data_IF_516027609952
#
_entry.id   IF_516027609952
#
_cell.length_a   1.000
_cell.length_b   1.000
_cell.length_c   1.000
_cell.angle_alpha   90.00
_cell.angle_beta   90.00
_cell.angle_gamma   90.00
#
_symmetry.space_group_name_H-M   'P 1'
#
loop_
_entity.id
_entity.type
_entity.pdbx_description
1 polymer ?
#
# COMPACT_ATOMS: atom_id res chain seq x y z
N UNK A 1 0.70 -1.70 7.59
CA UNK A 1 -0.51 -1.60 6.58
C UNK A 1 -0.40 -0.08 6.12
N UNK A 2 0.84 0.48 5.80
CA UNK A 2 0.81 1.81 4.59
C UNK A 2 0.14 1.02 3.96
N UNK A 3 -0.94 1.60 2.92
CA UNK A 3 -1.85 1.74 2.53
C UNK A 3 -1.10 2.26 1.00
N UNK A 4 -0.49 1.41 0.13
CA UNK A 4 0.61 2.52 -1.31
C UNK A 4 -0.20 2.07 -2.65
N UNK A 5 -0.18 3.41 -3.16
CA UNK A 5 -0.91 3.55 -4.98
C UNK A 5 -0.63 4.80 -5.53
N UNK A 6 -0.92 4.80 -7.14
CA UNK A 6 -0.54 5.98 -7.98
C UNK A 6 -0.53 6.90 -7.28
N UNK A 7 -1.95 7.51 -6.94
CA UNK A 7 -2.60 8.40 -6.96
C UNK A 7 -2.25 9.02 -5.04
N UNK A 8 -2.31 8.31 -4.34
CA UNK A 8 -2.13 8.56 -2.43
C UNK A 8 -3.51 8.36 -2.10
N UNK A 9 -4.60 8.39 -2.40
CA UNK A 9 -5.70 8.14 -2.14
C UNK A 9 -6.53 6.87 -2.45
N UNK A 10 -7.53 6.82 -1.56
CA UNK A 10 -8.62 5.21 -1.05
C UNK A 10 -9.93 6.14 -1.69
N UNK A 11 -10.43 5.16 -2.12
CA UNK A 11 -11.88 5.51 -1.97
C UNK A 11 -12.74 4.60 -1.08
N UNK A 12 -13.44 5.15 0.15
CA UNK A 12 -14.19 4.19 1.48
C UNK A 12 -15.65 3.86 0.79
N UNK A 13 -16.25 2.89 0.57
CA UNK A 13 -17.52 2.86 0.50
C UNK A 13 -17.85 1.79 1.52
N UNK A 14 -18.75 2.17 2.11
CA UNK A 14 -19.51 1.51 3.39
C UNK A 14 -20.55 0.14 2.97
N UNK A 15 -20.51 0.38 1.91
CA UNK A 15 -21.70 -0.43 1.26
C UNK A 15 -23.01 -0.67 1.61
N UNK A 16 -24.30 -1.46 1.15
CA UNK A 16 -25.48 -0.87 1.49
C UNK A 16 -25.87 -2.12 1.50
N UNK A 17 -27.68 -2.41 1.98
CA UNK A 17 -28.21 -3.97 2.09
C UNK A 17 -28.21 -4.67 1.09
N UNK A 18 -27.32 -4.42 0.11
CA UNK A 18 -26.84 -5.66 -1.40
C UNK A 18 -25.31 -4.97 -1.60
N UNK A 19 -24.80 -4.44 -1.48
CA UNK A 19 -23.57 -4.24 -1.81
C UNK A 19 -22.55 -4.09 -0.47
N UNK A 20 -21.37 -5.46 -0.51
CA UNK A 20 -20.39 -4.98 0.73
C UNK A 20 -19.76 -3.85 0.50
N UNK A 21 -19.33 -3.36 2.07
CA UNK A 21 -18.52 -2.36 1.72
C UNK A 21 -16.66 -2.34 1.33
N UNK A 22 -16.33 -1.60 0.76
CA UNK A 22 -14.70 -1.93 0.48
C UNK A 22 -13.98 -0.56 0.25
N UNK A 23 -13.02 -0.82 0.20
CA UNK A 23 -11.60 -0.37 -0.44
C UNK A 23 -11.13 -0.48 -1.72
N UNK A 24 -10.87 1.34 -2.51
CA UNK A 24 -10.70 1.37 -3.42
C UNK A 24 -9.79 2.28 -4.27
N UNK A 25 -8.27 2.04 -4.80
CA UNK A 25 -7.25 2.91 -5.07
C UNK A 25 -8.38 3.98 -5.85
N UNK A 26 -8.07 5.02 -5.45
CA UNK A 26 -8.27 6.37 -6.52
C UNK A 26 -7.44 6.21 -7.72
N UNK A 27 -8.05 6.18 -8.86
CA UNK A 27 -7.02 5.59 -10.27
C UNK A 27 -6.75 6.76 -11.14
N UNK A 28 -7.93 8.41 -10.75
CA UNK A 28 -7.86 9.40 -11.92
C UNK A 28 -8.27 10.29 -11.16
N UNK A 29 -8.40 11.46 -11.50
CA UNK A 29 -9.08 13.05 -10.94
C UNK A 29 -9.75 13.40 -11.87
N UNK A 30 -11.20 13.45 -12.49
CA UNK A 30 -12.17 14.22 -13.35
C UNK A 30 -11.67 15.55 -13.43
N UNK A 31 -11.17 15.93 -14.94
CA UNK A 31 -10.03 16.60 -15.32
C UNK A 31 -11.22 18.19 -15.08
N UNK A 32 -12.28 18.30 -15.50
CA UNK A 32 -13.26 19.70 -15.10
C UNK A 32 -13.81 19.60 -13.85
N UNK A 33 -14.00 18.80 -13.00
CA UNK A 33 -14.43 18.95 -11.62
C UNK A 33 -13.43 18.51 -10.70
N UNK A 34 -12.54 17.99 -10.49
CA UNK A 34 -11.61 17.62 -9.41
C UNK A 34 -12.40 16.23 -8.74
N UNK A 35 -13.49 15.55 -9.46
CA UNK A 35 -14.02 14.45 -8.41
C UNK A 35 -13.09 13.15 -8.77
N UNK A 36 -13.10 12.40 -7.45
CA UNK A 36 -12.39 11.21 -7.50
C UNK A 36 -12.93 9.80 -8.32
N UNK A 37 -12.09 9.34 -9.13
CA UNK A 37 -12.48 8.48 -10.54
C UNK A 37 -11.77 6.98 -10.03
N UNK A 38 -12.96 5.89 -9.78
CA UNK A 38 -12.61 4.54 -9.94
C UNK A 38 -12.70 3.78 -10.86
N UNK A 39 -12.60 2.75 -11.23
CA UNK A 39 -12.56 1.55 -12.25
C UNK A 39 -13.39 0.80 -11.69
N UNK A 40 -14.71 1.08 -12.55
CA UNK A 40 -15.52 -0.24 -12.87
C UNK A 40 -15.47 -1.18 -13.31
N UNK A 41 -14.99 -2.49 -12.87
CA UNK A 41 -14.32 -3.05 -13.79
C UNK A 41 -15.69 -4.03 -14.04
N UNK A 42 -16.72 -4.38 -13.90
CA UNK A 42 -17.83 -4.54 -14.91
C UNK A 42 -17.97 -4.17 -16.22
N UNK A 43 -17.70 -2.53 -16.29
CA UNK A 43 -17.66 -2.07 -17.70
C UNK A 43 -16.44 -1.72 -18.44
N UNK A 44 -15.34 -1.40 -17.25
CA UNK A 44 -13.88 -1.37 -17.95
C UNK A 44 -13.26 0.63 -18.36
N UNK A 45 -14.41 0.62 -17.51
CA UNK A 45 -14.30 2.20 -17.29
C UNK A 45 -14.29 3.38 -16.08
N UNK A 46 -13.50 4.57 -16.02
CA UNK A 46 -13.61 5.04 -14.80
C UNK A 46 -14.50 6.13 -14.69
N UNK A 47 -15.40 5.50 -13.17
CA UNK A 47 -16.51 6.18 -12.86
C UNK A 47 -16.39 7.68 -11.56
N UNK A 48 -17.21 8.28 -11.59
CA UNK A 48 -16.54 9.16 -10.29
C UNK A 48 -17.38 8.43 -9.10
N UNK A 49 -16.54 8.93 -7.76
CA UNK A 49 -17.04 8.06 -6.70
C UNK A 49 -18.50 8.16 -6.10
N UNK A 50 -18.83 9.37 -6.47
CA UNK A 50 -20.05 10.34 -6.45
C UNK A 50 -21.09 9.55 -6.98
N UNK A 51 -21.16 8.58 -8.13
CA UNK A 51 -21.98 8.34 -8.52
C UNK A 51 -22.48 6.94 -7.97
N UNK A 52 -21.85 6.46 -6.41
CA UNK A 52 -22.13 5.10 -6.32
C UNK A 52 -22.59 5.39 -4.82
N UNK A 53 -23.41 4.94 -4.59
CA UNK A 53 -24.90 5.37 -3.45
C UNK A 53 -24.36 5.36 -2.16
N UNK A 54 -23.16 4.01 -1.92
CA UNK A 54 -22.43 3.60 -0.48
C UNK A 54 -20.90 4.47 -0.76
N UNK A 55 -20.94 4.94 -1.49
CA UNK A 55 -18.98 6.11 -1.45
C UNK A 55 -19.28 6.99 0.14
N UNK A 56 -18.62 6.66 0.62
CA UNK A 56 -18.49 7.41 2.25
C UNK A 56 -17.65 8.45 2.06
N UNK A 57 -16.13 8.04 1.32
CA UNK A 57 -15.37 9.54 2.25
C UNK A 57 -14.03 9.08 0.99
N UNK A 58 -12.83 9.79 0.79
CA UNK A 58 -11.35 9.55 0.71
C UNK A 58 -10.62 9.55 2.13
N UNK A 59 -10.40 8.51 1.76
CA UNK A 59 -8.82 8.24 2.50
C UNK A 59 -7.34 8.63 2.52
N UNK A 60 -6.20 8.65 2.94
CA UNK A 60 -4.79 8.61 2.06
C UNK A 60 -4.10 7.75 2.13
N UNK A 61 -3.86 7.63 0.98
CA UNK A 61 -2.26 6.26 0.82
C UNK A 61 -1.05 7.24 0.65
N UNK A 62 0.12 6.34 0.58
CA UNK A 62 1.14 6.80 0.41
C UNK A 62 1.45 6.46 -0.92
N UNK A 63 1.42 7.53 -1.61
CA UNK A 63 1.58 7.88 -3.27
C UNK A 63 3.09 7.25 -3.35
N UNK A 64 2.83 6.05 -4.26
CA UNK A 64 4.65 5.90 -4.95
C UNK A 64 4.93 6.74 -6.58
N UNK A 65 5.99 6.86 -5.87
CA UNK A 65 6.65 7.40 -7.85
C UNK A 65 7.70 6.49 -8.09
N UNK A 66 8.44 5.45 -7.44
CA UNK A 66 9.21 4.74 -7.78
C UNK A 66 9.62 3.38 -6.79
N UNK A 67 9.62 2.24 -7.25
CA UNK A 67 10.17 1.46 -6.77
C UNK A 67 11.71 1.08 -7.10
N UNK A 68 12.61 0.58 -5.93
CA UNK A 68 14.24 0.43 -6.20
C UNK A 68 13.93 -0.72 -5.63
N UNK A 69 15.29 -1.41 -6.32
CA UNK A 69 15.41 -2.89 -5.88
C UNK A 69 16.24 -2.77 -4.36
N UNK A 70 15.65 -4.02 -3.65
CA UNK A 70 16.37 -3.72 -2.36
C UNK A 70 17.78 -3.85 -1.96
N UNK A 71 18.64 -4.24 -2.64
CA UNK A 71 19.98 -3.87 -2.87
C UNK A 71 21.16 -4.87 -1.44
N UNK A 72 20.54 -5.82 -1.30
CA UNK A 72 20.68 -6.71 -0.33
C UNK A 72 20.84 -6.48 1.29
N UNK A 73 19.83 -4.89 1.57
CA UNK A 73 19.27 -4.88 2.90
C UNK A 73 18.81 -6.08 3.30
N UNK A 74 18.36 -5.69 4.64
CA UNK A 74 17.28 -6.97 5.59
C UNK A 74 16.51 -5.67 6.58
N UNK A 75 15.65 -6.19 6.96
CA UNK A 75 14.58 -5.85 7.92
C UNK A 75 14.77 -7.02 9.26
N UNK A 76 14.75 -6.67 10.57
CA UNK A 76 15.48 -7.26 11.46
C UNK A 76 13.91 -6.75 12.44
N UNK A 77 13.45 -7.72 13.17
CA UNK A 77 12.74 -7.88 14.49
C UNK A 77 13.42 -8.43 15.66
N UNK A 78 12.97 -8.31 17.01
CA UNK A 78 13.39 -8.82 17.97
C UNK A 78 12.49 -9.40 18.35
N UNK A 79 11.34 -9.69 18.11
CA UNK A 79 9.72 -10.60 18.74
C UNK A 79 8.83 -11.43 17.70
N UNK A 80 9.05 -10.81 16.35
CA UNK A 80 7.95 -11.29 15.18
C UNK A 80 8.79 -12.88 14.77
N UNK A 81 9.29 -13.18 15.23
CA UNK A 81 10.27 -14.70 14.51
C UNK A 81 9.38 -16.22 15.27
N UNK A 82 9.55 -17.11 14.98
CA UNK A 82 9.44 -18.27 15.41
C UNK A 82 9.46 -18.16 17.57
N UNK A 83 8.62 -18.94 18.09
CA UNK A 83 8.74 -18.93 19.51
C UNK A 83 9.22 -17.43 19.98
N UNK A 84 8.51 -16.28 19.04
CA UNK A 84 8.74 -15.58 19.45
C UNK A 84 10.26 -14.57 19.60
N UNK A 85 11.33 -15.53 19.26
CA UNK A 85 12.50 -15.15 18.61
C UNK A 85 12.48 -13.82 17.50
N UNK A 86 14.13 -13.77 17.25
CA UNK A 86 14.25 -12.54 16.37
C UNK A 86 14.08 -13.46 14.98
N UNK A 87 13.35 -12.04 13.75
CA UNK A 87 13.36 -12.21 12.54
C UNK A 87 14.34 -11.67 11.83
N UNK A 88 14.47 -12.19 10.67
CA UNK A 88 15.35 -11.26 10.00
C UNK A 88 15.26 -11.45 8.13
N UNK A 89 14.65 -10.74 7.44
CA UNK A 89 13.90 -10.70 6.09
C UNK A 89 14.78 -10.01 5.63
N UNK A 90 15.35 -10.22 3.86
CA UNK A 90 15.65 -9.32 3.07
C UNK A 90 14.55 -8.30 2.26
N UNK A 91 14.93 -7.53 2.34
CA UNK A 91 14.55 -5.76 1.25
C UNK A 91 14.51 -6.74 0.55
N UNK A 92 12.87 -6.59 -0.79
CA UNK A 92 12.89 -7.28 -2.12
C UNK A 92 12.93 -6.04 -2.72
N UNK A 93 12.63 -4.46 -2.10
CA UNK A 93 12.31 -3.42 -2.71
C UNK A 93 11.69 -2.21 -2.01
N UNK A 94 12.48 -0.90 -2.21
CA UNK A 94 12.01 0.01 -1.81
C UNK A 94 11.24 0.92 -2.23
N UNK A 95 9.53 1.67 -1.50
CA UNK A 95 9.07 2.25 -2.09
C UNK A 95 8.74 3.45 -2.03
N UNK A 96 9.67 4.16 -2.74
CA UNK A 96 9.98 5.72 -2.64
C UNK A 96 8.60 6.57 -3.19
N UNK A 97 7.52 7.02 -1.81
CA UNK A 97 6.56 8.16 -1.91
C UNK A 97 6.99 9.28 -2.18
N UNK A 98 6.16 9.85 -2.51
CA UNK A 98 5.83 11.48 -3.50
C UNK A 98 6.20 12.27 -2.08
N UNK A 99 6.65 11.96 -0.90
CA UNK A 99 6.94 13.07 0.26
C UNK A 99 8.29 12.42 0.98
N UNK A 100 9.05 11.25 0.08
CA UNK A 100 10.62 10.73 0.35
C UNK A 100 10.59 9.62 1.73
N UNK A 101 9.03 9.10 2.28
CA UNK A 101 9.06 7.71 2.80
C UNK A 101 9.37 6.68 1.51
N UNK A 102 10.74 6.09 2.34
CA UNK A 102 11.55 5.09 1.47
C UNK A 102 11.12 3.87 2.33
N UNK A 103 9.59 3.49 1.89
CA UNK A 103 9.32 2.34 2.59
C UNK A 103 9.86 0.80 2.16
N UNK A 104 10.75 -0.18 3.40
CA UNK A 104 10.92 -1.40 2.86
C UNK A 104 9.83 -2.62 2.34
N UNK A 105 10.03 -3.22 1.74
CA UNK A 105 8.67 -4.26 1.06
C UNK A 105 9.98 -5.81 1.33
N UNK A 106 9.32 -6.44 2.42
CA UNK A 106 9.98 -7.90 2.27
C UNK A 106 9.28 -9.06 1.82
N UNK A 107 9.55 -10.18 1.91
CA UNK A 107 8.57 -11.77 1.55
C UNK A 107 9.28 -12.61 2.59
N UNK A 108 7.98 -13.19 3.78
CA UNK A 108 8.54 -14.19 4.55
C UNK A 108 8.67 -15.80 3.51
N UNK A 109 8.57 -16.33 4.49
CA UNK A 109 9.19 -18.25 4.04
C UNK A 109 7.89 -18.56 3.08
N UNK A 110 6.68 -18.10 3.13
CA UNK A 110 5.45 -18.17 2.57
C UNK A 110 5.21 -17.70 1.62
N UNK A 111 5.73 -16.98 0.93
CA UNK A 111 5.47 -15.85 0.13
C UNK A 111 4.60 -14.80 0.53
N UNK A 112 4.64 -14.12 1.73
CA UNK A 112 3.55 -13.34 2.21
C UNK A 112 4.56 -12.37 2.05
N UNK A 113 4.16 -10.63 1.71
CA UNK A 113 4.53 -9.58 0.96
C UNK A 113 3.67 -8.53 2.01
N UNK A 114 4.80 -7.69 2.78
CA UNK A 114 4.36 -6.37 3.74
C UNK A 114 5.24 -5.29 4.13
N UNK A 115 5.04 -4.43 4.31
CA UNK A 115 5.53 -2.99 4.45
C UNK A 115 6.54 -3.52 6.18
N UNK A 116 7.40 -3.40 5.73
CA UNK A 116 8.59 -3.62 6.84
C UNK A 116 9.10 -2.48 7.78
N UNK A 117 8.34 -1.00 7.42
CA UNK A 117 8.48 -0.43 8.62
C UNK A 117 8.25 -0.61 10.39
N UNK A 118 7.77 -1.71 10.58
CA UNK A 118 7.92 -1.83 12.20
C UNK A 118 9.21 -2.61 12.59
N UNK A 119 9.91 -2.71 11.62
CA UNK A 119 11.25 -3.37 11.76
C UNK A 119 11.94 -2.61 13.05
N UNK A 120 12.66 -3.52 13.63
CA UNK A 120 13.61 -2.75 14.91
C UNK A 120 14.81 -1.74 14.15
N UNK A 121 15.34 -2.58 13.45
CA UNK A 121 16.27 -1.87 12.33
C UNK A 121 16.12 -2.32 11.14
N UNK A 122 17.03 -1.50 10.46
CA UNK A 122 17.43 -2.11 8.71
C UNK A 122 19.03 -2.40 8.97
N UNK A 123 19.33 -3.59 8.54
CA UNK A 123 20.66 -3.82 8.32
C UNK A 123 21.61 -3.87 6.82
N UNK A 124 22.33 -3.16 6.64
CA UNK A 124 22.70 -2.83 5.07
C UNK A 124 23.43 -3.83 5.08
N UNK A 125 24.12 -3.81 3.24
CA UNK A 125 24.93 -4.61 2.81
C UNK A 125 26.16 -5.43 3.54
N UNK A 126 26.14 -6.30 3.87
CA UNK A 126 27.70 -6.69 4.14
C UNK A 126 28.12 -6.49 5.45
N UNK A 127 27.20 -6.12 6.95
CA UNK A 127 26.79 -6.36 7.83
C UNK A 127 25.94 -7.43 9.19
N UNK A 128 26.34 -7.64 9.84
CA UNK A 128 24.86 -8.42 10.86
C UNK A 128 24.44 -7.72 11.97
#
# INVERSE_FOLDING_TARGET
MHYFNGTGWLAIFTGTDTMIGRTVDVDAWHETTGVALVVDPQHGTRRPVTDYPDFSHLERADQVVAAIPGGGWRAYWTDEGPDKGPLTEQVLTWLITVRGRAAPITVDAHGHVDDAESADRLIPPGEE
#
